data_IF_695273650563
#
_entry.id   IF_695273650563
#
_cell.length_a   1.000
_cell.length_b   1.000
_cell.length_c   1.000
_cell.angle_alpha   90.00
_cell.angle_beta   90.00
_cell.angle_gamma   90.00
#
_symmetry.space_group_name_H-M   'P 1'
#
loop_
_entity.id
_entity.type
_entity.pdbx_description
1 polymer ?
2 non-polymer ?
3 non-polymer ?
4 water ?
#
# COMPACT_ATOMS: atom_id res chain seq x y z
N UNK A 1 -7.64 1.01 -23.06
CA UNK A 1 -7.13 -0.38 -22.96
C UNK A 1 -7.28 -0.89 -21.54
N UNK A 2 -6.73 -2.08 -21.22
CA UNK A 2 -6.84 -2.59 -19.86
C UNK A 2 -6.06 -1.61 -18.96
N UNK A 3 -6.18 -1.81 -17.67
CA UNK A 3 -5.30 -1.13 -16.69
C UNK A 3 -4.05 -1.99 -16.64
N UNK A 4 -2.90 -1.36 -16.48
CA UNK A 4 -1.65 -2.10 -16.34
C UNK A 4 -1.28 -2.28 -14.86
N UNK A 5 -0.83 -3.46 -14.54
CA UNK A 5 -0.51 -3.89 -13.16
C UNK A 5 0.81 -4.66 -13.11
N UNK A 6 1.49 -4.53 -12.00
CA UNK A 6 2.74 -5.28 -11.73
C UNK A 6 2.60 -5.98 -10.40
N UNK A 7 3.03 -7.22 -10.31
CA UNK A 7 3.19 -7.94 -9.03
C UNK A 7 4.43 -7.45 -8.29
N UNK A 8 4.29 -7.22 -7.00
CA UNK A 8 5.42 -6.75 -6.20
C UNK A 8 5.24 -7.03 -4.72
N UNK A 9 6.30 -6.93 -3.97
CA UNK A 9 6.27 -6.85 -2.51
C UNK A 9 6.80 -5.49 -2.08
N UNK A 10 6.47 -5.12 -0.86
CA UNK A 10 6.98 -3.89 -0.26
C UNK A 10 7.69 -4.25 1.03
N UNK A 11 8.76 -3.53 1.35
CA UNK A 11 9.38 -3.57 2.70
C UNK A 11 9.62 -2.15 3.17
N UNK A 12 9.42 -1.91 4.46
CA UNK A 12 9.64 -0.58 5.07
C UNK A 12 11.17 -0.33 5.11
N UNK A 13 11.54 0.90 5.43
CA UNK A 13 12.96 1.28 5.32
C UNK A 13 13.75 0.62 6.45
N UNK A 14 13.08 0.04 7.42
CA UNK A 14 13.80 -0.73 8.46
C UNK A 14 13.89 -2.15 8.00
N UNK A 15 13.43 -2.48 6.78
CA UNK A 15 13.44 -3.77 6.10
C UNK A 15 12.48 -4.75 6.78
N UNK A 16 11.38 -4.25 7.30
CA UNK A 16 10.27 -5.14 7.71
C UNK A 16 9.38 -5.45 6.51
N UNK A 17 8.92 -6.70 6.46
CA UNK A 17 8.04 -7.26 5.40
C UNK A 17 6.58 -7.17 5.85
N UNK A 18 5.65 -7.07 4.89
CA UNK A 18 4.20 -6.92 5.14
C UNK A 18 3.50 -8.28 4.97
N UNK A 19 2.66 -8.66 5.93
CA UNK A 19 1.96 -9.98 5.98
C UNK A 19 0.48 -9.75 6.30
N UNK A 20 -0.40 -10.60 5.76
CA UNK A 20 -1.79 -10.77 6.25
C UNK A 20 -1.75 -11.51 7.59
N UNK A 21 -2.36 -10.95 8.64
CA UNK A 21 -2.35 -11.52 10.01
C UNK A 21 -3.70 -11.30 10.70
N UNK A 22 -4.79 -11.68 10.04
CA UNK A 22 -6.17 -11.51 10.54
C UNK A 22 -7.10 -11.05 9.43
N UNK A 23 -8.41 -11.43 9.49
CA UNK A 23 -9.32 -11.30 8.35
C UNK A 23 -9.00 -10.22 7.29
N UNK A 24 -8.80 -8.97 7.72
CA UNK A 24 -8.56 -7.77 6.86
C UNK A 24 -7.35 -6.99 7.41
N UNK A 25 -6.35 -7.70 7.93
CA UNK A 25 -5.25 -7.09 8.72
C UNK A 25 -3.93 -7.19 7.95
N UNK A 26 -3.24 -6.06 7.83
CA UNK A 26 -1.85 -5.96 7.33
C UNK A 26 -0.95 -5.51 8.49
N UNK A 27 0.06 -6.31 8.82
CA UNK A 27 1.07 -6.01 9.87
C UNK A 27 2.47 -6.09 9.24
N UNK A 28 3.49 -5.55 9.92
CA UNK A 28 4.88 -5.53 9.43
C UNK A 28 5.79 -6.20 10.46
N UNK A 29 6.68 -7.06 9.99
CA UNK A 29 7.64 -7.74 10.87
C UNK A 29 8.86 -8.09 10.05
N UNK A 30 9.92 -8.29 10.85
CA UNK A 30 11.21 -8.74 10.34
C UNK A 30 11.08 -10.20 9.90
N UNK A 31 11.40 -10.52 8.67
CA UNK A 31 11.20 -11.84 8.05
C UNK A 31 12.41 -12.13 7.22
N UNK A 32 12.85 -13.41 7.24
CA UNK A 32 13.92 -13.88 6.38
C UNK A 32 13.78 -15.40 6.31
N UNK A 33 14.21 -15.95 5.20
CA UNK A 33 14.23 -17.42 5.00
C UNK A 33 12.86 -17.96 4.67
N UNK A 34 12.55 -19.14 5.21
CA UNK A 34 11.32 -19.90 4.83
C UNK A 34 10.13 -18.96 5.02
N UNK A 35 10.09 -18.25 6.15
CA UNK A 35 8.91 -17.46 6.58
C UNK A 35 8.60 -16.37 5.52
N UNK A 36 9.46 -16.15 4.52
CA UNK A 36 9.28 -15.01 3.57
C UNK A 36 8.13 -15.32 2.60
N UNK A 37 7.77 -16.58 2.39
CA UNK A 37 6.57 -16.96 1.61
C UNK A 37 5.34 -16.30 2.25
N UNK A 38 5.38 -15.92 3.53
CA UNK A 38 4.20 -15.37 4.22
C UNK A 38 3.94 -13.93 3.73
N UNK A 39 4.89 -13.30 3.10
CA UNK A 39 4.71 -11.88 2.77
C UNK A 39 3.60 -11.71 1.74
N UNK A 40 2.96 -10.56 1.80
CA UNK A 40 1.86 -10.21 0.91
C UNK A 40 2.45 -9.80 -0.43
N UNK A 41 1.92 -10.38 -1.48
CA UNK A 41 2.16 -9.95 -2.85
C UNK A 41 1.05 -9.02 -3.30
N UNK A 42 1.46 -7.84 -3.71
CA UNK A 42 0.55 -6.84 -4.24
C UNK A 42 0.45 -6.95 -5.74
N UNK A 43 -0.70 -6.58 -6.26
CA UNK A 43 -0.83 -6.17 -7.66
C UNK A 43 -0.95 -4.67 -7.63
N UNK A 44 0.07 -3.96 -8.10
CA UNK A 44 0.12 -2.49 -8.14
C UNK A 44 -0.40 -2.07 -9.48
N UNK A 45 -1.55 -1.42 -9.52
CA UNK A 45 -2.19 -0.94 -10.77
C UNK A 45 -1.83 0.54 -10.97
N UNK A 46 -1.59 0.94 -12.22
CA UNK A 46 -1.23 2.32 -12.56
C UNK A 46 -2.51 3.00 -13.02
N UNK A 47 -3.05 3.87 -12.20
CA UNK A 47 -4.44 4.34 -12.32
C UNK A 47 -4.52 5.78 -12.78
N UNK A 48 -5.73 6.22 -13.08
CA UNK A 48 -6.02 7.63 -13.39
C UNK A 48 -5.73 8.51 -12.19
N UNK A 49 -5.11 9.65 -12.44
CA UNK A 49 -4.93 10.67 -11.41
C UNK A 49 -3.86 11.68 -11.79
N UNK A 50 -3.78 12.78 -11.05
CA UNK A 50 -2.68 13.78 -11.17
C UNK A 50 -1.31 13.09 -11.05
N UNK A 51 -0.38 13.36 -11.98
CA UNK A 51 0.90 12.63 -12.13
C UNK A 51 2.03 13.63 -12.41
N UNK A 52 3.23 13.35 -11.90
CA UNK A 52 4.48 14.09 -12.25
C UNK A 52 5.64 13.10 -12.30
N UNK A 53 6.85 13.57 -12.58
CA UNK A 53 7.98 12.64 -12.82
C UNK A 53 8.09 11.67 -11.66
N UNK A 54 7.96 12.18 -10.44
CA UNK A 54 8.32 11.35 -9.27
C UNK A 54 7.08 10.99 -8.43
N UNK A 55 5.87 11.30 -8.92
CA UNK A 55 4.56 11.13 -8.22
C UNK A 55 3.57 10.42 -9.15
N UNK A 56 3.28 9.14 -8.88
CA UNK A 56 2.58 8.25 -9.86
C UNK A 56 1.39 7.64 -9.13
N UNK A 57 0.16 7.86 -9.60
CA UNK A 57 -1.01 7.33 -8.89
C UNK A 57 -1.11 5.83 -9.11
N UNK A 58 -1.29 5.08 -8.00
CA UNK A 58 -1.43 3.61 -8.07
C UNK A 58 -2.60 3.20 -7.18
N UNK A 59 -3.06 2.00 -7.43
CA UNK A 59 -3.85 1.24 -6.46
C UNK A 59 -3.02 0.04 -6.05
N UNK A 60 -3.24 -0.38 -4.83
CA UNK A 60 -2.58 -1.54 -4.22
C UNK A 60 -3.60 -2.62 -3.92
N UNK A 61 -3.79 -3.58 -4.81
CA UNK A 61 -4.58 -4.77 -4.60
C UNK A 61 -3.76 -5.91 -4.08
N UNK A 62 -4.33 -6.88 -3.39
CA UNK A 62 -3.64 -8.12 -3.02
C UNK A 62 -3.71 -9.05 -4.21
N UNK A 63 -2.59 -9.65 -4.57
CA UNK A 63 -2.54 -10.50 -5.77
C UNK A 63 -3.60 -11.60 -5.70
N UNK A 64 -4.39 -11.63 -6.78
CA UNK A 64 -5.50 -12.57 -7.10
C UNK A 64 -6.50 -12.60 -5.93
N UNK A 65 -6.69 -11.44 -5.30
CA UNK A 65 -7.77 -11.26 -4.30
C UNK A 65 -8.52 -10.01 -4.67
N UNK A 66 -9.81 -9.98 -4.38
CA UNK A 66 -10.65 -8.79 -4.61
C UNK A 66 -10.57 -7.93 -3.36
N UNK A 67 -9.34 -7.56 -2.99
CA UNK A 67 -9.07 -6.74 -1.81
C UNK A 67 -8.09 -5.64 -2.22
N UNK A 68 -8.37 -4.43 -1.78
CA UNK A 68 -7.55 -3.24 -2.08
C UNK A 68 -7.28 -2.53 -0.78
N UNK A 69 -6.11 -1.95 -0.67
CA UNK A 69 -5.92 -0.91 0.35
C UNK A 69 -6.75 0.31 0.01
N UNK A 70 -7.29 0.92 1.07
CA UNK A 70 -8.39 1.91 0.98
C UNK A 70 -8.26 2.94 2.12
N UNK A 71 -8.40 4.24 1.81
CA UNK A 71 -8.29 5.31 2.82
C UNK A 71 -9.70 5.86 3.02
N UNK A 72 -10.16 5.73 4.25
CA UNK A 72 -11.52 6.26 4.60
C UNK A 72 -11.43 6.90 5.97
N UNK A 73 -12.44 7.74 6.25
CA UNK A 73 -12.60 8.20 7.63
C UNK A 73 -13.20 7.09 8.48
N UNK A 74 -12.60 6.82 9.63
CA UNK A 74 -13.19 5.88 10.60
C UNK A 74 -13.17 6.57 11.95
N UNK A 75 -14.32 6.56 12.66
CA UNK A 75 -14.46 7.30 13.94
C UNK A 75 -13.73 8.64 13.71
N UNK A 76 -14.06 9.28 12.60
CA UNK A 76 -13.63 10.65 12.22
C UNK A 76 -12.12 10.79 11.96
N UNK A 77 -11.41 9.71 11.66
CA UNK A 77 -9.96 9.86 11.36
C UNK A 77 -9.65 9.17 10.02
N UNK A 78 -8.73 9.72 9.21
CA UNK A 78 -8.21 9.04 8.01
C UNK A 78 -7.55 7.74 8.49
N UNK A 79 -8.02 6.63 7.95
CA UNK A 79 -7.47 5.31 8.30
C UNK A 79 -7.24 4.50 7.02
N UNK A 80 -6.37 3.53 7.18
CA UNK A 80 -6.08 2.52 6.14
C UNK A 80 -6.94 1.30 6.42
N UNK A 81 -7.64 0.81 5.42
CA UNK A 81 -8.38 -0.45 5.52
C UNK A 81 -8.08 -1.31 4.30
N UNK A 82 -8.39 -2.58 4.42
CA UNK A 82 -8.46 -3.51 3.28
C UNK A 82 -9.93 -3.58 2.93
N UNK A 83 -10.30 -3.29 1.72
CA UNK A 83 -11.70 -3.23 1.31
C UNK A 83 -11.93 -4.25 0.20
N UNK A 84 -13.02 -5.02 0.31
CA UNK A 84 -13.51 -5.99 -0.71
C UNK A 84 -14.15 -5.22 -1.87
N UNK A 85 -14.04 -5.74 -3.10
CA UNK A 85 -14.69 -5.17 -4.27
C UNK A 85 -15.30 -6.30 -5.09
N UNK A 86 -16.11 -5.92 -6.05
CA UNK A 86 -16.70 -6.87 -7.01
C UNK A 86 -15.61 -7.35 -7.93
N UNK A 87 -15.20 -8.63 -7.92
CA UNK A 87 -14.07 -9.07 -8.72
C UNK A 87 -14.29 -8.98 -10.23
N UNK A 88 -15.54 -8.79 -10.67
CA UNK A 88 -15.84 -8.63 -12.12
C UNK A 88 -15.37 -7.25 -12.59
N UNK A 89 -15.19 -6.29 -11.69
CA UNK A 89 -15.10 -4.86 -12.08
C UNK A 89 -13.71 -4.28 -11.78
N UNK A 90 -12.84 -5.06 -11.16
CA UNK A 90 -11.51 -4.58 -10.66
C UNK A 90 -10.44 -5.51 -11.18
N UNK A 91 -9.20 -5.04 -11.40
CA UNK A 91 -8.89 -3.64 -11.29
C UNK A 91 -9.46 -2.89 -12.48
N UNK A 92 -9.48 -1.58 -12.34
CA UNK A 92 -9.85 -0.70 -13.45
C UNK A 92 -8.96 0.52 -13.45
N UNK A 93 -8.97 1.23 -14.57
CA UNK A 93 -8.07 2.39 -14.69
C UNK A 93 -8.58 3.53 -13.82
N UNK A 94 -9.87 3.77 -13.78
CA UNK A 94 -10.50 4.86 -13.01
C UNK A 94 -10.90 4.31 -11.64
N UNK A 95 -9.91 4.03 -10.81
CA UNK A 95 -10.21 3.56 -9.44
C UNK A 95 -10.76 4.73 -8.64
N UNK A 96 -11.69 4.46 -7.74
CA UNK A 96 -12.27 5.47 -6.84
C UNK A 96 -11.17 6.05 -5.94
N UNK A 97 -11.32 7.28 -5.49
CA UNK A 97 -10.20 8.02 -4.89
C UNK A 97 -9.70 7.37 -3.61
N UNK A 98 -10.54 6.72 -2.82
CA UNK A 98 -10.11 6.09 -1.55
C UNK A 98 -9.06 5.01 -1.84
N UNK A 99 -9.00 4.50 -3.07
CA UNK A 99 -8.09 3.38 -3.44
C UNK A 99 -6.77 3.93 -3.94
N UNK A 100 -6.66 5.23 -4.20
CA UNK A 100 -5.52 5.79 -4.93
C UNK A 100 -4.47 6.31 -3.94
N UNK A 101 -3.24 5.89 -4.22
CA UNK A 101 -2.02 6.38 -3.53
C UNK A 101 -1.16 7.06 -4.57
N UNK A 102 -0.56 8.14 -4.15
CA UNK A 102 0.53 8.74 -4.91
C UNK A 102 1.84 8.08 -4.49
N UNK A 103 2.39 7.31 -5.40
CA UNK A 103 3.69 6.64 -5.18
C UNK A 103 4.75 7.68 -5.52
N UNK A 104 5.49 8.08 -4.52
CA UNK A 104 6.47 9.21 -4.57
C UNK A 104 7.87 8.63 -4.40
N UNK A 105 8.76 8.90 -5.34
CA UNK A 105 10.14 8.38 -5.29
C UNK A 105 11.03 9.50 -4.76
N UNK A 106 11.55 9.37 -3.53
CA UNK A 106 12.54 10.35 -2.97
C UNK A 106 13.74 9.56 -2.44
N UNK A 107 14.93 9.92 -2.93
CA UNK A 107 16.23 9.38 -2.47
C UNK A 107 16.14 7.86 -2.42
N UNK A 108 15.75 7.26 -3.54
CA UNK A 108 15.86 5.81 -3.80
C UNK A 108 14.93 5.04 -2.87
N UNK A 109 13.94 5.71 -2.28
CA UNK A 109 12.88 5.08 -1.47
C UNK A 109 11.53 5.53 -2.02
N UNK A 110 10.48 4.84 -1.60
CA UNK A 110 9.11 5.15 -2.03
C UNK A 110 8.29 5.56 -0.82
N UNK A 111 7.38 6.49 -1.04
CA UNK A 111 6.36 6.83 -0.06
C UNK A 111 5.04 6.66 -0.80
N UNK A 112 4.01 6.28 -0.09
CA UNK A 112 2.67 6.13 -0.64
C UNK A 112 1.73 7.05 0.12
N UNK A 113 1.50 8.20 -0.50
CA UNK A 113 0.57 9.19 0.07
C UNK A 113 -0.86 8.86 -0.34
N UNK A 114 -1.80 9.01 0.57
CA UNK A 114 -3.24 8.92 0.19
C UNK A 114 -3.58 10.04 -0.81
N UNK A 115 -4.17 9.73 -1.95
CA UNK A 115 -4.68 10.74 -2.90
C UNK A 115 -5.84 11.42 -2.18
N UNK A 116 -6.64 10.69 -1.44
CA UNK A 116 -7.88 11.23 -0.77
C UNK A 116 -7.46 12.18 0.36
N UNK A 117 -6.41 11.86 1.11
CA UNK A 117 -6.05 12.58 2.34
C UNK A 117 -4.62 13.05 2.17
N UNK A 118 -4.41 14.27 1.64
CA UNK A 118 -3.07 14.80 1.43
C UNK A 118 -2.26 14.78 2.71
N UNK A 119 -1.00 14.34 2.55
CA UNK A 119 0.03 14.27 3.58
C UNK A 119 -0.25 13.22 4.65
N UNK A 120 -1.10 12.25 4.32
CA UNK A 120 -1.28 10.99 5.07
C UNK A 120 -0.66 9.86 4.23
N UNK A 121 0.12 9.05 4.91
CA UNK A 121 1.01 8.06 4.26
C UNK A 121 0.79 6.67 4.81
N UNK A 122 0.95 5.69 3.93
CA UNK A 122 1.09 4.30 4.42
C UNK A 122 2.33 4.28 5.35
N UNK A 123 2.14 3.75 6.54
CA UNK A 123 3.10 3.81 7.66
C UNK A 123 3.21 2.47 8.37
N UNK A 124 4.40 2.24 8.95
CA UNK A 124 4.57 1.14 9.88
C UNK A 124 5.12 1.69 11.18
N UNK A 125 5.00 0.88 12.21
CA UNK A 125 5.62 1.18 13.52
C UNK A 125 7.03 0.61 13.56
N UNK A 126 7.84 1.17 14.46
CA UNK A 126 9.17 0.56 14.73
C UNK A 126 9.07 -0.84 15.37
N UNK A 127 8.13 -1.06 16.28
CA UNK A 127 7.87 -2.38 16.88
C UNK A 127 7.44 -3.38 15.82
N UNK A 128 7.77 -4.63 16.08
CA UNK A 128 7.41 -5.83 15.29
C UNK A 128 5.93 -6.14 15.50
N UNK A 129 5.29 -6.66 14.46
CA UNK A 129 3.95 -7.27 14.52
C UNK A 129 2.85 -6.28 14.86
N UNK A 130 2.96 -5.03 14.38
CA UNK A 130 1.93 -4.01 14.58
C UNK A 130 1.32 -3.70 13.20
N UNK A 131 0.10 -3.18 13.21
CA UNK A 131 -0.63 -2.89 11.99
C UNK A 131 0.14 -1.93 11.09
N UNK A 132 -0.09 -2.13 9.81
CA UNK A 132 0.17 -1.10 8.79
C UNK A 132 -0.97 -0.10 8.87
N UNK A 133 -0.68 1.18 8.83
CA UNK A 133 -1.70 2.17 9.13
C UNK A 133 -1.48 3.38 8.27
N UNK A 134 -2.43 4.30 8.31
CA UNK A 134 -2.28 5.59 7.67
C UNK A 134 -1.85 6.63 8.69
N UNK A 135 -0.71 7.24 8.44
CA UNK A 135 -0.10 8.16 9.40
C UNK A 135 -0.07 9.52 8.81
N UNK A 136 -0.35 10.55 9.64
CA UNK A 136 -0.57 11.95 9.20
C UNK A 136 0.71 12.76 9.20
N UNK A 137 1.88 12.12 9.21
CA UNK A 137 3.14 12.83 8.88
C UNK A 137 4.21 11.85 8.37
N UNK A 138 4.90 12.26 7.28
CA UNK A 138 6.17 11.65 6.77
C UNK A 138 7.34 12.19 7.61
N UNK A 139 7.12 12.50 8.90
CA UNK A 139 8.14 12.83 9.92
C UNK A 139 7.95 11.99 11.19
N UNK A 140 8.94 11.93 12.10
CA UNK A 140 8.82 11.34 13.45
C UNK A 140 9.32 9.89 13.54
N UNK A 141 8.78 9.10 14.49
CA UNK A 141 9.24 7.72 14.83
C UNK A 141 8.64 6.68 13.87
N UNK A 142 7.43 6.92 13.37
CA UNK A 142 6.78 6.00 12.41
C UNK A 142 7.47 6.04 11.04
N UNK A 143 7.43 4.91 10.36
CA UNK A 143 8.18 4.71 9.12
C UNK A 143 7.21 4.92 7.95
N UNK A 144 7.58 5.77 6.99
CA UNK A 144 6.74 6.15 5.83
C UNK A 144 7.48 5.84 4.53
N UNK A 145 8.69 5.28 4.57
CA UNK A 145 9.51 4.99 3.38
C UNK A 145 9.56 3.48 3.19
N UNK A 146 9.55 3.06 1.95
CA UNK A 146 9.52 1.66 1.54
C UNK A 146 10.45 1.44 0.38
N UNK A 147 10.79 0.17 0.14
CA UNK A 147 11.31 -0.30 -1.13
C UNK A 147 10.37 -1.31 -1.73
N UNK A 148 10.36 -1.41 -3.06
CA UNK A 148 9.53 -2.37 -3.81
C UNK A 148 10.47 -3.44 -4.34
N UNK A 149 9.99 -4.68 -4.34
CA UNK A 149 10.66 -5.84 -5.02
C UNK A 149 9.68 -6.32 -6.07
N UNK A 150 10.11 -6.48 -7.29
CA UNK A 150 9.31 -6.97 -8.41
C UNK A 150 9.26 -8.50 -8.25
N UNK A 151 8.07 -9.04 -8.48
CA UNK A 151 7.76 -10.49 -8.37
C UNK A 151 7.35 -10.99 -9.78
N UNK A 152 7.66 -12.25 -10.12
CA UNK A 152 7.17 -12.91 -11.36
C UNK A 152 5.64 -12.97 -11.36
X LIG B 1 -10.41 -0.57 -17.48
X LIG B 1 -11.56 -1.37 -17.82
X LIG B 1 -9.85 0.04 -18.68
X LIG B 1 -10.82 0.46 -16.57
X LIG B 1 -9.40 -1.41 -16.86
X LIG C 1 -18.32 3.59 -4.76
X LIG C 1 -17.45 2.43 -4.97
X LIG C 1 -19.02 3.88 -5.99
X LIG C 1 -19.25 3.27 -3.71
X LIG C 1 -17.55 4.76 -4.40
X LIG D 1 -6.24 -2.87 8.38
X LIG D 1 -5.14 -2.38 6.65
X LIG D 1 -8.72 -4.19 10.71
X LIG D 1 -7.36 -4.32 10.43
X LIG D 1 -6.41 -3.56 11.14
X LIG D 1 -6.82 -2.67 12.12
X LIG D 1 -4.94 -3.76 11.02
X LIG D 1 -4.90 -2.06 5.28
X LIG D 1 -4.27 -3.42 9.81
X LIG D 1 -9.16 -1.56 15.71
X LIG D 1 -8.63 -1.81 13.44
X LIG D 1 -8.46 -2.46 14.70
X LIG D 1 -8.19 -2.58 12.41
X LIG D 1 -9.15 -3.33 11.71
X LIG D 1 -4.84 -2.95 8.65
X LIG D 1 -6.37 -2.53 7.16
X LIG D 1 -4.12 -2.60 7.53
X LIG D 1 -4.32 -4.24 11.95
#
# INVERSE_FOLDING_TARGET
>A
APVRSLNCTLRDSQQKSLVMSGPYELKALHLQGQDMEQQVVFSMSFVQGEESNDKIPVALGLKEKNLYLSCVLKDDKPTLQLESVDPKNYPKKKMEKRFVFNKIEINNKLEFESAQFPNWYISTSQAENMPVFLGGTKGGQDITDFTMQFVSS
>B hetero
1 SO4 S O1 O2 O3 O4
>C hetero
1 SO4 S O1 O2 O3 O4
>D hetero
1 S8J N1 N3 C4 C5 C6 C7 C8 C10 N C O C1 C2 C3 C9 N2 N4 O1
#
